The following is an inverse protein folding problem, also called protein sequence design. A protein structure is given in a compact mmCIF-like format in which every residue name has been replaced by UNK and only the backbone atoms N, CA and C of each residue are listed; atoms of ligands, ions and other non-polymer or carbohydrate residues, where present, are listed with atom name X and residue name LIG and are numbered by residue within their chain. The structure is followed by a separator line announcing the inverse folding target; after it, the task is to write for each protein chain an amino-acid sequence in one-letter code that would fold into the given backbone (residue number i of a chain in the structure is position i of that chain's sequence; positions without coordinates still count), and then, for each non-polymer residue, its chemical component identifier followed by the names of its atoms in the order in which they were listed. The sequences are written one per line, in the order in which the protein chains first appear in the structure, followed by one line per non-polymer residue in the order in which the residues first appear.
data_IF_039287986600
#
_entry.id   IF_039287986600
#
_cell.length_a   1.000
_cell.length_b   1.000
_cell.length_c   1.000
_cell.angle_alpha   90.00
_cell.angle_beta   90.00
_cell.angle_gamma   90.00
#
_symmetry.space_group_name_H-M   'P 1'
#
loop_
_entity.id
_entity.type
_entity.pdbx_description
1 polymer ?
#
# COMPACT_ATOMS: atom_id res chain seq x y z
N UNK A 1 9.95 20.89 -16.67
CA UNK A 1 9.14 21.16 -15.85
C UNK A 1 8.64 19.27 -15.00
N UNK A 2 8.14 18.81 -15.68
CA UNK A 2 8.70 17.22 -14.78
C UNK A 2 9.45 16.76 -14.41
N UNK A 3 11.39 16.94 -15.00
CA UNK A 3 12.02 16.27 -14.78
C UNK A 3 12.54 17.66 -13.34
N UNK A 4 12.44 18.66 -12.75
CA UNK A 4 12.20 19.74 -12.12
C UNK A 4 11.43 19.30 -10.70
N UNK A 5 10.39 18.52 -11.02
CA UNK A 5 9.36 17.97 -9.69
C UNK A 5 10.17 17.10 -9.27
N UNK A 6 10.38 15.90 -10.09
CA UNK A 6 10.70 14.39 -9.85
C UNK A 6 12.05 14.63 -9.21
N UNK A 7 13.03 15.55 -9.91
CA UNK A 7 14.35 15.93 -8.79
C UNK A 7 14.54 16.83 -7.53
N UNK A 8 12.73 16.99 -7.54
CA UNK A 8 12.61 18.10 -6.20
C UNK A 8 11.91 16.53 -5.31
N UNK A 9 11.06 15.84 -6.23
CA UNK A 9 10.39 14.65 -5.12
C UNK A 9 11.97 14.10 -4.80
N UNK A 10 12.39 13.32 -4.83
CA UNK A 10 13.89 12.29 -4.96
C UNK A 10 14.71 12.94 -3.74
N UNK A 11 14.90 14.48 -3.91
CA UNK A 11 15.64 14.89 -2.87
C UNK A 11 14.90 15.21 -1.82
N UNK A 12 13.82 15.30 -1.54
CA UNK A 12 12.60 15.01 -0.25
C UNK A 12 12.73 13.83 0.30
N UNK A 13 12.65 12.77 -0.27
CA UNK A 13 12.54 11.73 -0.25
C UNK A 13 14.01 11.71 0.58
N UNK A 14 14.93 11.39 -0.18
CA UNK A 14 16.40 10.83 0.13
C UNK A 14 16.11 11.60 1.77
N UNK A 15 15.70 13.27 1.78
CA UNK A 15 16.45 13.97 3.09
C UNK A 15 15.48 13.39 4.27
N UNK A 16 14.21 13.01 3.90
CA UNK A 16 13.38 12.86 4.97
C UNK A 16 13.59 11.59 5.30
N UNK A 17 14.34 10.12 4.60
CA UNK A 17 14.09 9.11 4.82
C UNK A 17 15.59 8.98 6.15
N UNK A 18 16.24 9.85 5.53
CA UNK A 18 17.49 9.88 6.77
C UNK A 18 16.65 11.40 7.74
N UNK A 19 16.01 11.59 8.20
CA UNK A 19 15.36 12.31 8.59
C UNK A 19 14.09 10.79 9.75
N UNK A 20 14.05 10.04 9.81
CA UNK A 20 13.20 9.05 10.46
C UNK A 20 13.49 8.62 11.75
N UNK A 21 12.22 8.78 12.95
CA UNK A 21 12.84 8.47 14.25
C UNK A 21 13.21 6.99 14.16
N UNK A 22 13.91 6.55 15.32
CA UNK A 22 13.67 5.07 15.85
C UNK A 22 12.42 4.42 15.91
N UNK A 23 11.07 5.11 16.19
CA UNK A 23 10.09 4.52 16.63
C UNK A 23 9.70 4.64 15.13
N UNK A 24 9.67 4.90 13.83
CA UNK A 24 9.50 4.87 12.70
C UNK A 24 8.72 5.95 11.96
N UNK A 25 8.36 7.03 13.03
CA UNK A 25 7.37 8.20 12.64
C UNK A 25 8.69 9.59 11.77
N UNK A 26 8.02 10.45 11.34
CA UNK A 26 8.48 11.51 11.48
C UNK A 26 7.89 12.38 12.50
N UNK A 27 8.42 13.27 13.83
CA UNK A 27 8.36 14.02 14.79
C UNK A 27 7.56 15.19 14.35
N UNK A 28 7.10 16.16 15.10
CA UNK A 28 6.12 17.59 14.62
C UNK A 28 7.78 18.55 14.22
N UNK A 29 8.84 18.62 14.61
CA UNK A 29 10.51 19.17 14.25
C UNK A 29 10.49 17.81 13.94
N UNK A 30 11.17 18.13 12.36
CA UNK A 30 11.69 17.31 11.64
C UNK A 30 13.62 17.18 12.14
N UNK A 31 13.94 18.38 12.34
CA UNK A 31 15.31 18.83 12.87
C UNK A 31 15.40 18.68 14.62
N UNK A 32 14.74 18.59 15.24
CA UNK A 32 14.78 18.87 16.69
C UNK A 32 13.34 18.13 17.53
N UNK A 33 13.73 16.63 17.10
CA UNK A 33 12.71 15.76 17.45
C UNK A 33 13.20 15.78 19.04
N UNK A 34 13.95 16.09 19.32
CA UNK A 34 14.08 15.93 20.99
C UNK A 34 13.08 17.07 21.66
N UNK A 35 12.69 18.36 21.49
CA UNK A 35 11.97 19.09 21.90
C UNK A 35 10.32 18.37 21.82
N UNK A 36 10.10 17.48 20.79
CA UNK A 36 8.95 17.24 20.10
C UNK A 36 8.55 15.53 20.11
N UNK A 37 8.92 15.10 20.92
CA UNK A 37 9.47 13.79 21.07
C UNK A 37 8.42 12.60 20.98
N UNK A 38 7.11 13.30 20.33
CA UNK A 38 6.04 12.14 20.43
C UNK A 38 6.01 11.69 18.80
N UNK A 39 5.44 10.89 18.22
CA UNK A 39 5.21 10.47 17.00
C UNK A 39 3.89 11.44 16.69
N UNK A 40 4.28 11.52 15.42
CA UNK A 40 3.37 12.85 14.41
C UNK A 40 2.89 11.66 13.63
N UNK A 41 1.46 11.33 13.11
CA UNK A 41 0.88 10.45 12.58
C UNK A 41 0.15 11.36 10.90
N UNK A 42 0.04 12.78 10.94
CA UNK A 42 -0.23 13.02 9.57
C UNK A 42 1.04 13.40 8.63
N UNK A 43 1.85 13.91 8.87
CA UNK A 43 3.20 13.91 8.86
C UNK A 43 3.67 12.98 8.26
N UNK A 44 3.68 11.51 8.82
CA UNK A 44 4.03 10.43 8.77
C UNK A 44 3.38 9.73 7.58
N UNK A 45 1.66 10.29 7.96
CA UNK A 45 1.24 9.30 6.82
C UNK A 45 1.48 9.96 5.29
N UNK A 46 1.46 11.51 5.18
CA UNK A 46 1.95 11.78 4.04
C UNK A 46 2.95 11.79 3.49
N UNK A 47 4.33 11.37 4.03
CA UNK A 47 5.70 10.76 3.70
C UNK A 47 5.73 9.81 3.68
N UNK A 48 4.93 8.76 4.12
CA UNK A 48 4.66 7.40 3.98
C UNK A 48 4.05 6.74 2.39
N UNK A 49 2.59 7.54 2.36
CA UNK A 49 2.35 7.96 1.08
C UNK A 49 3.00 8.10 0.15
N UNK A 50 4.13 9.26 -0.31
CA UNK A 50 4.52 9.89 -1.26
C UNK A 50 5.76 8.86 -1.21
N UNK A 51 6.42 8.27 -0.31
CA UNK A 51 7.39 7.41 -0.78
C UNK A 51 7.40 6.17 -0.96
N UNK A 52 6.12 5.58 -0.92
CA UNK A 52 5.49 4.04 -1.17
C UNK A 52 4.91 4.41 -2.72
N UNK A 53 4.41 5.28 -3.27
CA UNK A 53 3.90 5.67 -4.44
C UNK A 53 5.01 5.65 -5.43
N UNK A 54 6.17 6.07 -4.76
CA UNK A 54 7.63 6.46 -5.70
C UNK A 54 8.56 5.10 -5.43
N UNK A 55 7.66 4.22 -5.15
CA UNK A 55 8.39 2.69 -4.90
C UNK A 55 7.68 1.91 -6.06
N UNK A 56 6.15 2.52 -5.91
CA UNK A 56 5.13 1.52 -7.14
C UNK A 56 5.39 2.07 -8.25
N UNK A 57 5.64 3.68 -8.56
CA UNK A 57 5.83 4.02 -9.67
C UNK A 57 7.50 4.01 -10.16
N UNK A 58 7.93 3.03 -9.12
CA UNK A 58 10.00 2.96 -9.77
C UNK A 58 10.41 4.25 -10.07
N UNK A 59 10.29 5.10 -8.80
CA UNK A 59 10.89 6.29 -9.03
C UNK A 59 11.92 6.08 -7.90
N UNK A 60 11.74 5.34 -6.47
CA UNK A 60 12.46 4.97 -5.48
C UNK A 60 12.92 3.96 -4.98
N UNK A 61 14.19 2.95 -5.14
CA UNK A 61 14.53 1.74 -5.21
C UNK A 61 14.31 1.18 -3.89
N UNK A 62 13.61 -0.13 -3.97
CA UNK A 62 13.28 -1.19 -3.05
C UNK A 62 14.15 -1.41 -1.71
N UNK A 63 15.66 -1.66 -1.76
CA UNK A 63 16.09 -1.64 -0.88
C UNK A 63 16.87 -0.53 0.04
N UNK A 64 16.15 0.80 -0.15
CA UNK A 64 17.30 1.83 0.58
C UNK A 64 15.37 2.09 1.08
N UNK A 65 14.36 2.16 0.63
CA UNK A 65 12.95 2.45 0.87
C UNK A 65 12.28 1.99 1.57
N UNK A 66 12.03 0.31 1.11
CA UNK A 66 11.21 -0.69 1.45
C UNK A 66 11.18 -0.30 3.44
N UNK A 67 13.00 -0.60 4.46
CA UNK A 67 12.97 -0.36 5.29
C UNK A 67 12.72 0.57 6.03
N UNK A 68 12.76 2.03 5.33
CA UNK A 68 11.80 3.02 5.94
C UNK A 68 10.31 2.89 6.07
N UNK A 69 9.96 2.63 4.81
CA UNK A 69 8.42 2.32 4.74
C UNK A 69 7.73 1.50 5.39
N UNK A 70 8.48 0.05 5.70
CA UNK A 70 7.91 -1.11 7.03
C UNK A 70 7.80 -0.22 8.25
N UNK A 71 8.75 0.85 8.73
CA UNK A 71 8.42 0.82 9.75
C UNK A 71 7.63 2.72 9.84
N UNK A 72 7.31 3.05 8.86
CA UNK A 72 6.18 4.81 9.04
C UNK A 72 5.08 3.44 8.93
N UNK A 73 4.58 2.55 8.63
CA UNK A 73 3.44 1.70 8.50
C UNK A 73 3.63 0.63 9.50
N UNK A 74 4.30 0.58 10.43
CA UNK A 74 4.28 0.00 11.90
C UNK A 74 3.84 1.11 12.82
N UNK A 75 4.50 2.53 12.66
CA UNK A 75 4.29 3.44 13.75
C UNK A 75 3.14 4.07 13.25
N UNK A 76 2.15 4.21 12.12
CA UNK A 76 1.12 4.24 11.52
C UNK A 76 -0.38 3.63 12.45
N UNK A 77 0.16 2.17 11.59
CA UNK A 77 -0.77 1.41 12.32
C UNK A 77 -0.96 1.21 13.99
N UNK A 78 0.58 1.03 15.02
CA UNK A 78 0.32 1.53 16.14
C UNK A 78 -0.65 2.28 16.57
N UNK A 79 -0.49 3.49 15.75
CA UNK A 79 -1.55 4.59 16.29
C UNK A 79 -2.84 4.70 16.46
N UNK A 80 -3.49 3.67 15.38
CA UNK A 80 -5.07 3.22 15.61
C UNK A 80 -5.22 2.71 16.87
N UNK A 81 -6.41 3.49 17.68
CA UNK A 81 -7.07 3.09 18.41
C UNK A 81 -7.94 2.03 18.24
N UNK A 82 -8.15 0.57 19.38
CA UNK A 82 -9.38 -0.24 19.49
C UNK A 82 -10.41 0.13 18.46
N UNK A 83 -11.17 1.07 18.65
CA UNK A 83 -12.28 1.77 18.25
C UNK A 83 -12.49 2.16 16.66
N UNK A 84 -10.72 2.24 16.02
CA UNK A 84 -10.86 2.85 14.68
C UNK A 84 -9.99 4.75 14.66
N UNK A 85 -10.10 4.93 15.94
CA UNK A 85 -9.57 6.41 16.06
C UNK A 85 -8.23 6.21 15.92
N UNK A 86 -7.80 7.44 14.74
CA UNK A 86 -6.48 7.29 14.50
C UNK A 86 -5.62 8.34 15.45
N UNK A 87 -4.65 8.40 16.53
CA UNK A 87 -4.02 9.05 17.26
C UNK A 87 -3.12 10.06 17.12
N UNK A 88 -2.46 10.71 17.65
CA UNK A 88 -1.05 11.79 17.57
C UNK A 88 -1.36 12.15 16.17
N UNK A 89 -2.25 12.60 15.85
CA UNK A 89 -2.62 13.82 14.76
C UNK A 89 -2.57 15.41 15.54
N UNK A 90 -1.80 15.89 15.14
CA UNK A 90 -1.01 17.47 15.31
C UNK A 90 -2.07 18.30 15.03
N UNK A 91 -2.89 19.20 15.52
CA UNK A 91 -3.46 19.97 15.31
C UNK A 91 -3.46 21.12 14.07
N UNK A 92 -4.45 21.83 13.52
CA UNK A 92 -3.37 22.81 12.62
C UNK A 92 -2.95 23.97 13.10
N UNK A 93 -1.63 23.87 12.41
CA UNK A 93 -0.68 25.10 13.31
C UNK A 93 0.32 25.22 12.11
N UNK A 94 1.07 26.97 11.98
CA UNK A 94 2.33 26.89 11.76
C UNK A 94 3.46 26.69 12.01
N UNK A 95 3.58 25.94 13.10
CA UNK A 95 4.78 25.50 13.72
C UNK A 95 4.88 24.11 14.49
N UNK A 96 5.67 23.31 15.10
CA UNK A 96 5.86 22.18 15.62
C UNK A 96 4.85 22.42 17.19
N UNK A 97 4.02 21.28 17.52
CA UNK A 97 3.60 21.90 18.69
C UNK A 97 3.45 20.24 19.12
N UNK A 98 3.03 20.14 20.55
CA UNK A 98 3.05 18.16 21.50
C UNK A 98 1.97 18.33 20.82
N UNK A 99 1.83 16.67 20.53
CA UNK A 99 0.75 15.47 20.15
C UNK A 99 0.58 14.39 21.24
N UNK A 100 -0.24 14.11 21.57
CA UNK A 100 -0.95 12.86 22.45
C UNK A 100 -1.49 12.06 21.71
N UNK A 101 -1.73 11.02 22.60
CA UNK A 101 -2.58 9.81 21.86
C UNK A 101 -3.69 9.81 21.27
N UNK A 102 -4.40 10.65 22.02
CA UNK A 102 -5.75 11.14 21.88
C UNK A 102 -6.35 12.13 20.86
N UNK A 103 -5.30 12.92 20.19
CA UNK A 103 -5.14 13.85 19.14
C UNK A 103 -5.63 13.58 17.88
N UNK A 104 -6.67 13.82 17.37
CA UNK A 104 -7.25 13.56 16.32
C UNK A 104 -7.39 14.37 14.97
N UNK A 105 -7.38 14.56 13.53
CA UNK A 105 -8.35 15.31 12.90
C UNK A 105 -8.65 14.45 11.64
N UNK A 106 -9.53 15.40 10.45
CA UNK A 106 -9.83 14.12 9.55
C UNK A 106 -8.68 14.46 8.39
N UNK A 107 -7.81 15.33 8.17
CA UNK A 107 -6.60 15.49 7.42
C UNK A 107 -5.66 14.12 7.63
N UNK A 108 -5.59 14.07 8.94
CA UNK A 108 -4.81 12.83 9.77
C UNK A 108 -4.95 11.70 9.11
N UNK A 109 -6.37 11.52 9.24
CA UNK A 109 -7.48 10.22 8.71
C UNK A 109 -6.99 10.02 7.17
N UNK A 110 -6.92 11.22 6.61
CA UNK A 110 -6.68 11.11 4.98
C UNK A 110 -5.74 10.73 4.43
N UNK A 111 -4.42 11.31 5.40
CA UNK A 111 -3.23 10.93 5.19
C UNK A 111 -2.71 9.50 5.41
N UNK A 112 -3.78 8.80 5.99
CA UNK A 112 -3.25 7.48 6.86
C UNK A 112 -3.83 6.57 5.50
N UNK A 113 -4.78 6.91 5.39
CA UNK A 113 -5.59 6.41 4.27
C UNK A 113 -5.15 6.62 3.00
N UNK A 114 -4.41 7.54 2.79
CA UNK A 114 -3.15 7.63 1.42
C UNK A 114 -2.16 6.81 1.36
N UNK A 115 -1.51 6.82 3.07
CA UNK A 115 -0.34 5.77 3.07
C UNK A 115 -1.28 4.12 2.54
N UNK A 116 -2.32 3.89 3.36
CA UNK A 116 -2.59 2.18 3.05
C UNK A 116 -3.01 2.13 1.55
N UNK A 117 -3.07 3.18 0.81
CA UNK A 117 -3.68 3.00 -0.29
C UNK A 117 -2.52 2.31 -1.29
N UNK A 118 -1.07 2.95 -1.09
CA UNK A 118 0.22 2.73 -1.62
C UNK A 118 0.88 1.19 -1.02
N UNK A 119 0.26 0.98 0.44
CA UNK A 119 1.14 0.52 1.36
C UNK A 119 0.85 -1.35 0.61
N UNK A 120 -0.68 -1.07 0.63
CA UNK A 120 -1.00 -2.32 0.40
C UNK A 120 -0.92 -2.79 -0.95
N UNK A 121 -1.20 -2.37 -2.40
CA UNK A 121 -0.20 -2.84 -3.59
C UNK A 121 1.34 -2.86 -3.07
N UNK A 122 1.67 -2.05 -2.82
CA UNK A 122 3.31 -2.09 -2.52
C UNK A 122 4.18 -3.40 -1.74
N UNK A 123 2.98 -3.92 -0.64
CA UNK A 123 2.85 -5.36 0.20
C UNK A 123 2.93 -6.39 -0.80
N UNK A 124 2.31 -6.21 -1.85
CA UNK A 124 1.51 -7.29 -2.69
C UNK A 124 2.62 -7.82 -3.45
N UNK A 125 2.62 -6.06 -3.85
CA UNK A 125 3.61 -6.62 -5.62
C UNK A 125 5.28 -7.30 -4.84
N UNK A 126 5.11 -6.84 -3.37
CA UNK A 126 7.14 -7.60 -3.02
C UNK A 126 6.79 -9.16 -2.58
N UNK A 127 5.29 -9.93 -2.73
CA UNK A 127 5.50 -11.37 -2.25
C UNK A 127 5.69 -12.15 -3.85
N UNK A 128 6.49 -12.96 -3.69
CA UNK A 128 7.39 -14.08 -4.40
C UNK A 128 6.16 -15.29 -4.66
N UNK A 129 6.30 -15.83 -5.62
CA UNK A 129 5.49 -16.66 -6.32
C UNK A 129 4.14 -16.29 -6.16
N UNK A 130 3.77 -15.18 -6.43
CA UNK A 130 2.50 -15.04 -6.75
C UNK A 130 2.47 -13.67 -7.84
N UNK A 131 0.69 -13.99 -8.57
CA UNK A 131 0.66 -12.99 -9.49
C UNK A 131 -0.25 -11.90 -8.81
N UNK A 132 0.11 -10.54 -8.80
CA UNK A 132 -0.81 -9.76 -8.55
C UNK A 132 -1.79 -9.09 -9.35
N UNK A 133 -3.01 -9.56 -9.59
CA UNK A 133 -3.96 -8.66 -10.51
C UNK A 133 -5.25 -7.55 -10.00
N UNK A 134 -4.46 -6.28 -10.45
CA UNK A 134 -5.41 -5.05 -9.97
C UNK A 134 -6.68 -5.42 -10.82
N UNK A 135 -7.86 -4.50 -10.64
CA UNK A 135 -9.18 -4.70 -10.89
C UNK A 135 -9.54 -3.46 -10.46
N UNK A 136 -9.33 -2.15 -11.82
CA UNK A 136 -10.16 -0.76 -11.43
C UNK A 136 -11.72 -0.96 -11.64
N UNK A 137 -12.72 -0.45 -11.33
CA UNK A 137 -13.89 0.31 -12.06
C UNK A 137 -13.89 2.01 -12.08
N UNK A 138 -13.29 2.33 -13.55
CA UNK A 138 -13.32 3.72 -13.47
C UNK A 138 -14.68 4.04 -13.52
N UNK A 139 -15.76 3.38 -13.59
CA UNK A 139 -17.60 4.21 -14.00
C UNK A 139 -17.43 4.80 -12.24
N UNK A 140 -18.75 5.42 -12.52
CA UNK A 140 -19.32 5.90 -11.66
C UNK A 140 -20.45 5.00 -11.11
N UNK A 141 -20.81 3.69 -11.22
CA UNK A 141 -21.44 3.24 -10.82
C UNK A 141 -21.15 1.38 -10.61
N UNK A 142 -21.12 1.24 -9.13
CA UNK A 142 -20.72 -0.30 -8.61
C UNK A 142 -20.74 -1.12 -10.07
N UNK A 143 -19.57 -2.30 -10.77
CA UNK A 143 -19.91 -3.31 -11.36
C UNK A 143 -19.21 -4.59 -10.72
N UNK A 144 -20.08 -5.34 -11.71
CA UNK A 144 -19.38 -6.79 -11.93
C UNK A 144 -18.80 -7.06 -12.60
N UNK A 145 -17.50 -7.49 -12.34
CA UNK A 145 -16.03 -7.61 -13.51
C UNK A 145 -15.82 -9.02 -13.58
N UNK A 146 -15.53 -9.79 -14.82
CA UNK A 146 -15.27 -10.70 -15.06
C UNK A 146 -13.80 -10.35 -15.32
N UNK A 147 -12.49 -10.82 -14.57
CA UNK A 147 -11.66 -11.22 -14.86
C UNK A 147 -11.17 -12.34 -15.13
N UNK A 148 -10.31 -12.26 -16.27
CA UNK A 148 -9.74 -13.24 -17.62
C UNK A 148 -8.49 -13.02 -17.15
N UNK A 149 -7.70 -14.69 -16.90
CA UNK A 149 -5.65 -14.83 -16.93
C UNK A 149 -5.57 -15.68 -17.56
N UNK A 150 -4.71 -15.63 -18.61
CA UNK A 150 -3.90 -16.71 -19.31
C UNK A 150 -2.97 -17.43 -18.12
N UNK A 151 -3.09 -19.19 -18.42
CA UNK A 151 -2.02 -19.29 -17.68
C UNK A 151 -0.51 -19.20 -17.44
N UNK A 152 -0.40 -19.28 -18.82
CA UNK A 152 1.13 -19.00 -19.31
C UNK A 152 1.71 -17.82 -18.57
N UNK A 153 1.05 -16.84 -18.52
CA UNK A 153 0.92 -15.70 -18.08
C UNK A 153 1.76 -15.60 -16.72
N UNK A 154 0.25 -16.35 -15.76
CA UNK A 154 -0.06 -16.71 -14.29
C UNK A 154 1.23 -17.66 -14.25
N UNK A 155 1.33 -18.62 -14.70
CA UNK A 155 2.22 -20.13 -14.64
C UNK A 155 3.96 -18.81 -14.69
N UNK A 156 4.33 -18.40 -15.44
CA UNK A 156 5.56 -17.44 -15.45
C UNK A 156 5.58 -16.53 -13.78
N UNK A 157 4.92 -15.80 -13.61
CA UNK A 157 4.98 -14.76 -11.86
C UNK A 157 5.41 -15.93 -10.74
N UNK A 158 4.18 -16.87 -11.13
CA UNK A 158 4.39 -18.12 -9.70
C UNK A 158 5.32 -18.79 -9.48
N UNK A 159 5.95 -19.19 -11.23
CA UNK A 159 6.93 -19.88 -11.09
C UNK A 159 6.88 -21.05 -10.76
N UNK A 160 5.49 -22.03 -11.11
CA UNK A 160 4.73 -23.30 -11.68
C UNK A 160 4.21 -23.63 -12.58
N UNK A 161 4.68 -24.57 -13.04
CA UNK A 161 4.27 -24.87 -14.39
C UNK A 161 2.88 -25.96 -14.12
N UNK A 162 3.01 -26.80 -13.47
CA UNK A 162 2.19 -28.09 -13.08
C UNK A 162 1.56 -28.08 -11.54
N UNK A 163 0.73 -26.84 -11.62
CA UNK A 163 -0.30 -26.79 -9.60
C UNK A 163 -1.12 -27.51 -9.47
N UNK A 164 -1.00 -28.63 -8.50
CA UNK A 164 -2.67 -28.94 -7.82
C UNK A 164 -3.37 -28.67 -7.61
N UNK A 165 -3.06 -27.12 -7.01
CA UNK A 165 -4.31 -26.43 -6.69
C UNK A 165 -3.74 -24.76 -7.00
N UNK A 166 -4.77 -23.95 -7.84
CA UNK A 166 -4.73 -22.17 -7.72
C UNK A 166 -6.00 -21.61 -6.97
N UNK A 167 -5.27 -20.66 -6.21
CA UNK A 167 -6.23 -20.14 -5.65
C UNK A 167 -6.27 -18.38 -5.70
N UNK A 168 -7.02 -18.03 -5.47
CA UNK A 168 -7.55 -16.43 -6.12
C UNK A 168 -7.95 -15.90 -4.34
N UNK A 169 -7.31 -14.74 -4.10
CA UNK A 169 -7.72 -14.63 -2.91
C UNK A 169 -7.86 -12.53 -2.69
N UNK A 170 -8.81 -11.99 -2.49
CA UNK A 170 -8.51 -10.64 -2.09
C UNK A 170 -7.26 -10.46 -1.53
N UNK A 171 -6.74 -9.15 -1.99
CA UNK A 171 -5.42 -8.80 -1.45
C UNK A 171 -5.72 -8.03 -0.27
N UNK A 172 -6.81 -7.04 0.31
CA UNK A 172 -7.06 -6.65 1.22
C UNK A 172 -7.65 -7.57 2.27
N UNK A 173 -8.81 -8.47 1.86
CA UNK A 173 -9.89 -9.01 3.05
C UNK A 173 -8.81 -10.46 3.38
N UNK A 174 -7.86 -11.23 2.60
CA UNK A 174 -7.51 -12.57 2.70
C UNK A 174 -8.25 -13.72 1.81
N UNK A 175 -9.91 -12.85 1.85
CA UNK A 175 -10.75 -14.00 1.51
C UNK A 175 -10.45 -14.64 -0.31
N UNK A 176 -11.19 -16.10 0.11
CA UNK A 176 -11.42 -17.00 -1.07
C UNK A 176 -12.08 -16.36 -2.07
N UNK A 177 -11.77 -16.28 -3.47
CA UNK A 177 -12.35 -15.77 -4.39
C UNK A 177 -12.82 -17.05 -5.08
N UNK A 178 -14.30 -17.45 -5.59
CA UNK A 178 -14.38 -18.73 -6.68
C UNK A 178 -13.76 -18.60 -7.94
N UNK A 179 -12.97 -19.35 -8.42
CA UNK A 179 -12.50 -19.41 -9.75
C UNK A 179 -12.93 -20.85 -10.10
N UNK A 180 -13.26 -20.25 -11.65
CA UNK A 180 -13.26 -21.06 -12.52
C UNK A 180 -12.07 -21.28 -13.56
N UNK A 181 -12.31 -22.24 -14.11
CA UNK A 181 -10.83 -22.77 -14.79
C UNK A 181 -11.11 -23.82 -16.00
N UNK A 182 -10.55 -23.50 -16.85
CA UNK A 182 -10.79 -24.40 -18.48
C UNK A 182 -8.81 -24.93 -18.55
N UNK A 183 -8.98 -26.42 -18.95
CA UNK A 183 -7.87 -27.12 -18.88
C UNK A 183 -7.91 -27.85 -20.30
N UNK A 184 -6.92 -28.06 -20.74
CA UNK A 184 -6.44 -28.67 -21.66
C UNK A 184 -5.67 -29.79 -21.45
N UNK A 185 -5.98 -31.34 -21.31
CA UNK A 185 -4.48 -32.46 -20.86
C UNK A 185 -3.98 -32.14 -19.44
N UNK A 186 -5.20 -31.98 -18.56
CA UNK A 186 -5.01 -31.83 -17.42
C UNK A 186 -4.57 -30.60 -16.89
N UNK A 187 -4.28 -29.43 -17.52
CA UNK A 187 -3.31 -28.50 -17.88
C UNK A 187 -4.00 -27.01 -17.75
N UNK A 188 -4.23 -26.36 -17.06
CA UNK A 188 -4.47 -24.90 -17.17
C UNK A 188 -4.24 -24.42 -18.16
N UNK A 189 -5.24 -23.20 -18.69
CA UNK A 189 -4.96 -22.53 -20.03
C UNK A 189 -5.93 -21.42 -19.47
N UNK A 190 -6.96 -21.06 -19.25
CA UNK A 190 -7.46 -19.49 -18.65
C UNK A 190 -8.10 -19.55 -17.61
N UNK A 191 -8.41 -18.84 -16.59
CA UNK A 191 -8.45 -18.80 -14.91
C UNK A 191 -9.12 -17.42 -15.16
N UNK A 192 -10.88 -17.62 -14.62
CA UNK A 192 -11.68 -16.86 -14.71
C UNK A 192 -12.46 -16.23 -13.14
N UNK A 193 -11.98 -15.39 -13.12
CA UNK A 193 -13.29 -14.92 -11.76
C UNK A 193 -14.03 -13.72 -11.73
N UNK A 194 -15.19 -13.70 -11.23
CA UNK A 194 -16.02 -12.51 -10.98
C UNK A 194 -15.75 -11.43 -9.81
N UNK A 195 -16.07 -10.48 -9.72
CA UNK A 195 -15.75 -9.50 -8.54
C UNK A 195 -16.71 -8.32 -8.36
N UNK A 196 -17.16 -7.76 -7.50
CA UNK A 196 -17.76 -6.73 -7.57
C UNK A 196 -17.01 -5.75 -7.03
N UNK A 197 -17.04 -4.51 -8.11
CA UNK A 197 -15.97 -3.18 -6.90
C UNK A 197 -16.62 -2.04 -7.52
N UNK A 198 -16.55 -1.77 -6.61
CA UNK A 198 -17.35 0.08 -5.99
C UNK A 198 -16.85 0.73 -7.27
N UNK A 199 -17.78 1.93 -7.32
CA UNK A 199 -17.17 3.05 -8.42
C UNK A 199 -16.12 3.70 -7.81
N UNK A 200 -15.25 3.85 -8.54
CA UNK A 200 -13.55 4.49 -8.95
C UNK A 200 -12.66 4.19 -7.80
N UNK A 201 -12.63 2.87 -7.97
CA UNK A 201 -12.27 2.03 -6.83
C UNK A 201 -11.15 0.84 -7.49
N UNK A 202 -10.23 0.17 -7.00
CA UNK A 202 -9.55 -0.48 -7.00
C UNK A 202 -8.92 -1.58 -6.66
N UNK A 203 -9.47 -2.96 -6.53
CA UNK A 203 -9.39 -4.41 -6.16
C UNK A 203 -7.87 -4.86 -6.28
N UNK A 204 -7.33 -5.02 -5.67
CA UNK A 204 -5.97 -6.44 -5.93
C UNK A 204 -6.93 -7.82 -5.37
N UNK A 205 -6.01 -8.74 -6.17
CA UNK A 205 -6.13 -10.06 -6.39
C UNK A 205 -4.92 -10.55 -6.48
N UNK A 206 -4.36 -11.89 -5.49
CA UNK A 206 -3.26 -12.98 -5.19
C UNK A 206 -3.54 -13.84 -6.33
N UNK A 207 -2.73 -13.87 -6.81
CA UNK A 207 -3.14 -15.77 -7.76
C UNK A 207 -1.59 -16.27 -7.25
N UNK A 208 -2.38 -17.41 -6.45
CA UNK A 208 -0.84 -18.44 -6.32
C UNK A 208 -1.07 -19.87 -6.61
N UNK A 209 -0.39 -20.52 -6.57
CA UNK A 209 -0.41 -22.41 -6.54
C UNK A 209 0.31 -22.97 -5.52
N UNK A 210 -0.73 -24.29 -5.27
CA UNK A 210 -0.10 -24.88 -4.53
C UNK A 210 0.33 -26.43 -5.11
#
# INVERSE_FOLDING_TARGET
MRKNLEGLFLKMSEKLAALQQRDGSWHASLLDPESYPSKETSGTGFICYAMAWGMNNQLLPDKKYLPVLNKAWLALTTAVQPDGKLGYVQAQGAAPDKVGYDDTDVYGVGAFLLAGSEMLPLYLNHKEQVLIKEVHNGTAAPKKMLVTLNWSDVAKKIKKKKPKKILVRDGATGEFIPLVMTTVNELPQVLRFSVDVSSGTSRYFQISAQ
#
